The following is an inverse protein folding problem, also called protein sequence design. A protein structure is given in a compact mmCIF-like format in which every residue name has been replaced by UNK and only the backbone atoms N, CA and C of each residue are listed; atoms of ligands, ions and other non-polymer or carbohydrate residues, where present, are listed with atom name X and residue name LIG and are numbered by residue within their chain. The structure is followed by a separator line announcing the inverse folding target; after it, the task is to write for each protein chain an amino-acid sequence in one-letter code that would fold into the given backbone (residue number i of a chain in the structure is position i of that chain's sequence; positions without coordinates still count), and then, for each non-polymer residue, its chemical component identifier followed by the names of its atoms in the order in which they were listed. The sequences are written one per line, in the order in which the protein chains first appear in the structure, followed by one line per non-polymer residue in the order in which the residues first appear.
data_IF_775075556533
#
_entry.id   IF_775075556533
#
_cell.length_a   1.000
_cell.length_b   1.000
_cell.length_c   1.000
_cell.angle_alpha   90.00
_cell.angle_beta   90.00
_cell.angle_gamma   90.00
#
_symmetry.space_group_name_H-M   'P 1'
#
loop_
_entity.id
_entity.type
_entity.pdbx_description
1 polymer ?
#
# COMPACT_ATOMS: atom_id res chain seq x y z
N UNK A 1 -44.73 -2.96 8.82
CA UNK A 1 -44.36 -3.78 7.69
C UNK A 1 -43.49 -2.65 7.73
N UNK A 2 -42.45 -2.96 9.02
CA UNK A 2 -41.20 -2.39 8.40
C UNK A 2 -40.24 -3.51 7.33
N UNK A 3 -39.88 -2.25 6.26
CA UNK A 3 -38.88 -2.29 5.51
C UNK A 3 -37.76 -2.45 6.34
N UNK A 4 -36.64 -3.47 5.89
CA UNK A 4 -35.28 -3.26 6.34
C UNK A 4 -34.77 -2.33 5.39
N UNK A 5 -34.26 -1.78 6.15
CA UNK A 5 -32.98 -0.80 6.03
C UNK A 5 -31.61 -1.30 5.22
N UNK A 6 -31.73 -1.10 3.79
CA UNK A 6 -30.43 -1.64 3.47
C UNK A 6 -29.60 -0.52 3.71
N UNK A 7 -28.74 -0.14 4.97
CA UNK A 7 -27.29 0.69 4.80
C UNK A 7 -26.44 -0.08 3.98
N UNK A 8 -26.40 0.36 2.36
CA UNK A 8 -24.94 0.33 1.36
C UNK A 8 -24.14 1.26 2.07
N UNK A 9 -23.15 0.27 3.04
CA UNK A 9 -21.82 1.16 3.36
C UNK A 9 -20.98 0.85 2.42
N UNK A 10 -21.27 1.42 0.87
CA UNK A 10 -20.31 0.81 0.14
C UNK A 10 -19.03 1.98 -0.29
N UNK A 11 -18.90 3.31 0.63
CA UNK A 11 -18.21 4.17 0.47
C UNK A 11 -16.72 3.68 1.28
N UNK A 12 -16.88 3.61 2.58
CA UNK A 12 -15.79 3.03 3.86
C UNK A 12 -15.33 1.29 3.10
N UNK A 13 -15.82 0.43 2.67
CA UNK A 13 -15.46 -0.71 2.55
C UNK A 13 -14.79 -0.69 1.52
N UNK A 14 -14.91 0.25 -0.09
CA UNK A 14 -14.54 -0.10 -0.78
C UNK A 14 -13.07 1.04 -0.54
N UNK A 15 -13.19 2.04 -0.12
CA UNK A 15 -11.83 2.82 0.35
C UNK A 15 -10.83 2.06 1.06
N UNK A 16 -11.03 1.11 1.97
CA UNK A 16 -10.42 0.26 2.83
C UNK A 16 -10.06 -0.99 1.82
N UNK A 17 -10.16 -1.75 1.22
CA UNK A 17 -10.23 -2.52 -0.07
C UNK A 17 -9.45 -1.63 -1.03
N UNK A 18 -9.52 -0.85 -1.79
CA UNK A 18 -8.71 -0.10 -2.16
C UNK A 18 -6.99 0.70 -1.51
N UNK A 19 -6.68 0.23 -0.72
CA UNK A 19 -6.16 0.51 0.07
C UNK A 19 -4.92 -0.55 0.62
N UNK A 20 -5.93 -1.24 1.15
CA UNK A 20 -5.25 -2.97 1.14
C UNK A 20 -4.64 -3.61 0.01
N UNK A 21 -5.06 -3.43 -0.73
CA UNK A 21 -5.25 -3.43 -2.36
C UNK A 21 -4.07 -3.40 -2.72
N UNK A 22 -3.81 -1.79 -2.73
CA UNK A 22 -2.63 -1.02 -3.05
C UNK A 22 -1.20 -1.77 -2.51
N UNK A 23 -1.18 -1.67 -1.20
CA UNK A 23 -0.55 -2.00 -0.12
C UNK A 23 0.42 -3.72 -0.35
N UNK A 24 -0.84 -4.54 -1.13
CA UNK A 24 -0.52 -5.78 -1.68
C UNK A 24 0.41 -5.92 -2.87
N UNK A 25 -0.23 -4.57 -3.74
CA UNK A 25 0.57 -4.57 -4.99
C UNK A 25 2.03 -4.23 -4.90
N UNK A 26 1.99 -3.07 -3.99
CA UNK A 26 3.23 -2.27 -3.95
C UNK A 26 4.42 -3.68 -2.99
N UNK A 27 3.63 -3.98 -2.18
CA UNK A 27 4.63 -5.20 -1.62
C UNK A 27 5.25 -6.14 -2.04
N UNK A 28 4.08 -6.92 -3.38
CA UNK A 28 4.63 -7.97 -3.85
C UNK A 28 5.69 -7.67 -4.94
N UNK A 29 5.19 -6.32 -5.58
CA UNK A 29 6.24 -5.72 -6.91
C UNK A 29 7.64 -5.43 -6.20
N UNK A 30 7.90 -4.91 -5.16
CA UNK A 30 8.81 -4.72 -4.18
C UNK A 30 10.05 -6.13 -3.99
N UNK A 31 9.14 -7.34 -3.17
CA UNK A 31 9.71 -8.32 -3.05
C UNK A 31 10.56 -8.76 -4.52
N UNK A 32 9.47 -8.66 -5.56
CA UNK A 32 9.33 -9.24 -6.82
C UNK A 32 11.41 -8.46 -7.02
N UNK A 33 10.98 -7.31 -7.07
CA UNK A 33 12.25 -6.71 -7.82
C UNK A 33 13.50 -6.60 -6.39
N UNK A 34 13.36 -6.04 -5.48
CA UNK A 34 14.34 -5.95 -4.47
C UNK A 34 15.18 -7.88 -4.30
N UNK A 35 14.41 -8.86 -4.10
CA UNK A 35 15.09 -9.89 -3.86
C UNK A 35 15.71 -10.41 -5.80
N UNK A 36 14.97 -10.40 -6.53
CA UNK A 36 15.92 -10.35 -7.53
C UNK A 36 17.11 -9.53 -8.00
N UNK A 37 16.94 -8.03 -7.43
CA UNK A 37 17.97 -7.63 -8.04
C UNK A 37 19.22 -8.03 -6.50
N UNK A 38 18.68 -8.29 -5.23
CA UNK A 38 20.00 -8.94 -4.26
C UNK A 38 20.09 -10.14 -4.96
N UNK A 39 19.65 -11.29 -5.55
CA UNK A 39 19.81 -12.80 -5.86
C UNK A 39 20.97 -12.86 -7.01
N UNK A 40 20.39 -11.92 -8.69
CA UNK A 40 20.94 -11.55 -9.78
C UNK A 40 22.14 -11.09 -9.38
N UNK A 41 22.68 -9.74 -8.55
CA UNK A 41 23.34 -9.06 -7.92
C UNK A 41 24.80 -10.30 -7.31
N UNK A 42 24.16 -10.92 -6.47
CA UNK A 42 24.95 -12.17 -5.67
C UNK A 42 25.59 -13.25 -6.94
N UNK A 43 24.61 -13.37 -7.86
CA UNK A 43 24.91 -14.45 -8.60
C UNK A 43 26.36 -14.06 -10.05
N UNK A 44 26.23 -12.69 -10.06
CA UNK A 44 27.00 -11.81 -10.62
C UNK A 44 28.63 -12.47 -9.73
N UNK A 45 28.29 -11.75 -8.86
CA UNK A 45 30.04 -12.78 -8.45
C UNK A 45 29.84 -14.14 -7.51
N UNK A 46 29.37 -14.94 -7.77
CA UNK A 46 29.96 -16.35 -7.64
C UNK A 46 28.62 -17.00 -7.93
N UNK A 47 29.02 -18.72 -8.52
CA UNK A 47 28.06 -19.78 -8.80
C UNK A 47 27.50 -20.09 -7.58
N UNK A 48 28.26 -20.19 -6.44
CA UNK A 48 27.32 -20.90 -5.00
C UNK A 48 26.00 -20.83 -4.94
N UNK A 49 25.37 -21.87 -5.07
CA UNK A 49 23.91 -22.31 -4.58
C UNK A 49 23.91 -21.95 -3.29
N UNK A 50 24.61 -22.03 -2.34
CA UNK A 50 24.84 -21.73 -1.04
C UNK A 50 24.90 -20.13 -0.31
N UNK A 51 25.69 -19.47 -1.17
CA UNK A 51 25.60 -18.23 -0.78
C UNK A 51 24.34 -17.63 -1.59
N UNK A 52 23.60 -18.07 -2.56
CA UNK A 52 22.39 -17.79 -3.41
C UNK A 52 21.21 -17.65 -2.00
N UNK A 53 21.17 -18.95 -2.05
CA UNK A 53 19.92 -19.12 -0.61
C UNK A 53 19.79 -17.99 0.27
N UNK A 54 21.36 -18.30 0.87
CA UNK A 54 21.37 -17.81 2.42
C UNK A 54 21.01 -16.36 2.07
N UNK A 55 21.75 -15.28 1.13
CA UNK A 55 21.31 -14.03 0.69
C UNK A 55 20.16 -13.92 0.09
N UNK A 56 19.34 -14.48 -0.34
CA UNK A 56 17.74 -14.68 -0.90
C UNK A 56 17.01 -14.60 0.34
N UNK A 57 17.40 -15.82 1.00
CA UNK A 57 16.30 -15.74 2.23
C UNK A 57 16.87 -14.70 3.55
N UNK A 58 17.78 -14.24 3.48
CA UNK A 58 18.17 -12.54 4.33
C UNK A 58 17.41 -11.74 3.79
N UNK A 59 17.54 -11.64 2.36
CA UNK A 59 16.91 -10.43 1.58
C UNK A 59 15.24 -10.53 2.05
N UNK A 60 14.80 -11.72 1.75
CA UNK A 60 13.63 -12.22 1.73
C UNK A 60 12.94 -11.45 3.26
N UNK A 61 13.49 -12.36 4.81
CA UNK A 61 13.33 -11.87 5.57
C UNK A 61 13.38 -10.59 6.15
N UNK A 62 14.55 -10.09 5.64
CA UNK A 62 14.89 -8.35 6.22
C UNK A 62 14.06 -7.47 5.29
N UNK A 63 13.50 -8.24 4.20
CA UNK A 63 12.59 -7.10 3.07
C UNK A 63 10.92 -7.06 4.05
N UNK A 64 10.85 -8.15 3.90
CA UNK A 64 9.51 -8.70 4.92
C UNK A 64 9.36 -8.17 6.08
N UNK A 65 10.39 -8.00 6.79
CA UNK A 65 10.13 -7.27 8.56
C UNK A 65 10.23 -5.51 8.28
N UNK A 66 10.95 -5.14 7.16
CA UNK A 66 11.01 -3.85 7.20
C UNK A 66 9.93 -3.42 6.63
N UNK A 67 9.27 -3.76 5.61
CA UNK A 67 8.00 -3.71 4.80
C UNK A 67 6.72 -3.00 6.17
N UNK A 68 6.59 -4.62 6.49
CA UNK A 68 5.44 -4.48 8.18
C UNK A 68 6.02 -3.63 9.14
N UNK A 69 7.10 -3.58 9.09
CA UNK A 69 7.31 -2.30 10.39
C UNK A 69 7.29 -1.00 9.71
N UNK A 70 7.64 -0.76 9.00
CA UNK A 70 7.37 0.55 7.58
C UNK A 70 5.60 0.65 7.70
N UNK A 71 5.09 -0.14 7.02
CA UNK A 71 3.42 0.23 7.26
C UNK A 71 3.07 0.27 8.46
N UNK A 72 3.17 -0.52 9.53
CA UNK A 72 2.85 -0.44 10.68
C UNK A 72 2.75 0.72 11.51
N UNK A 73 4.12 1.86 11.06
CA UNK A 73 4.53 2.78 11.75
C UNK A 73 3.51 3.57 10.84
N UNK A 74 3.34 3.96 9.67
CA UNK A 74 2.74 5.15 8.84
C UNK A 74 1.39 4.81 9.06
N UNK A 75 0.62 3.68 8.82
CA UNK A 75 -0.55 3.68 9.51
C UNK A 75 -1.02 3.65 11.18
N UNK A 76 -0.09 3.69 11.90
CA UNK A 76 -0.18 4.10 13.63
C UNK A 76 -0.50 5.43 13.48
N UNK A 77 0.94 6.09 12.84
CA UNK A 77 1.12 7.53 12.72
C UNK A 77 -0.63 8.10 11.50
N UNK A 78 -0.76 8.05 10.82
CA UNK A 78 -2.22 7.99 10.24
C UNK A 78 -3.25 8.27 11.75
N UNK A 79 -3.10 7.31 11.93
CA UNK A 79 -4.14 6.58 12.92
C UNK A 79 -4.32 7.20 14.04
N UNK A 80 -3.31 7.85 14.88
CA UNK A 80 -3.12 9.38 16.26
C UNK A 80 -3.15 10.21 15.48
N UNK A 81 -3.06 10.74 14.08
CA UNK A 81 -3.43 11.67 13.55
C UNK A 81 -4.86 11.75 13.53
N UNK A 82 -5.58 10.76 13.15
CA UNK A 82 -7.29 11.17 13.06
C UNK A 82 -7.71 11.41 14.55
N UNK A 83 -7.24 10.13 15.42
CA UNK A 83 -7.72 10.88 16.62
C UNK A 83 -7.92 11.65 17.52
N UNK A 84 -5.80 12.71 17.12
CA UNK A 84 -6.13 13.76 17.73
C UNK A 84 -6.66 15.00 17.05
N UNK A 85 -7.13 14.63 15.67
CA UNK A 85 -8.18 15.22 15.09
C UNK A 85 -9.28 15.50 15.88
N UNK A 86 -9.94 14.22 15.75
CA UNK A 86 -11.57 13.64 16.52
C UNK A 86 -11.57 14.09 17.96
N UNK A 87 -10.24 14.31 18.61
CA UNK A 87 -10.42 14.95 20.09
C UNK A 87 -10.70 16.54 20.05
N UNK A 88 -10.00 17.01 19.00
CA UNK A 88 -10.32 18.57 18.87
C UNK A 88 -11.56 18.62 18.61
N UNK A 89 -12.13 18.26 17.31
CA UNK A 89 -13.67 18.23 17.27
C UNK A 89 -14.58 18.22 18.20
N UNK A 90 -14.45 17.03 19.14
CA UNK A 90 -15.30 16.91 20.29
C UNK A 90 -15.25 17.49 21.25
N UNK A 91 -14.14 18.26 21.58
CA UNK A 91 -13.91 19.35 22.60
C UNK A 91 -14.48 20.83 21.96
N UNK A 92 -14.74 21.30 20.81
CA UNK A 92 -14.79 22.28 20.18
C UNK A 92 -16.62 22.63 20.17
N UNK A 93 -17.12 21.04 19.78
CA UNK A 93 -18.58 20.87 19.47
C UNK A 93 -19.14 21.23 21.18
N UNK A 94 -18.42 20.63 22.05
CA UNK A 94 -18.88 20.93 23.37
C UNK A 94 -18.39 22.55 23.77
N UNK A 95 -17.73 23.13 23.93
CA UNK A 95 -17.40 24.51 24.03
C UNK A 95 -17.53 25.26 23.45
N UNK A 96 -17.96 25.54 22.09
CA UNK A 96 -18.90 26.02 20.88
C UNK A 96 -19.90 25.46 19.85
N UNK A 97 -20.89 24.99 20.63
CA UNK A 97 -22.00 24.41 19.40
C UNK A 97 -22.30 25.14 18.53
N UNK A 98 -22.73 26.17 18.84
CA UNK A 98 -23.15 27.02 18.06
C UNK A 98 -22.65 27.73 16.75
N UNK A 99 -20.79 27.99 17.26
CA UNK A 99 -19.69 28.62 16.08
C UNK A 99 -19.55 26.88 14.84
N UNK A 100 -19.87 25.71 16.09
CA UNK A 100 -19.72 24.31 14.87
C UNK A 100 -20.98 24.45 13.89
N UNK A 101 -21.54 24.73 14.47
CA UNK A 101 -23.19 24.21 13.72
C UNK A 101 -23.00 25.49 12.42
N UNK A 102 -22.38 26.52 12.64
CA UNK A 102 -22.42 27.49 11.03
C UNK A 102 -20.95 27.49 10.67
N UNK A 103 -20.10 26.53 10.96
CA UNK A 103 -19.02 26.25 10.28
C UNK A 103 -19.49 25.08 9.76
N UNK A 104 -20.32 24.07 10.05
CA UNK A 104 -20.97 22.78 9.07
C UNK A 104 -22.01 23.51 7.98
N UNK A 105 -22.60 24.51 8.26
CA UNK A 105 -23.77 25.22 7.40
C UNK A 105 -22.86 25.87 6.35
N UNK A 106 -21.60 26.65 6.72
CA UNK A 106 -20.47 27.10 5.92
C UNK A 106 -20.03 26.19 4.93
N UNK A 107 -19.74 24.70 5.26
CA UNK A 107 -19.08 23.60 4.84
C UNK A 107 -20.21 23.01 3.59
N UNK A 108 -21.16 23.36 3.63
CA UNK A 108 -22.16 22.18 3.32
C UNK A 108 -22.52 23.21 2.19
N UNK A 109 -22.70 24.77 2.59
CA UNK A 109 -22.66 25.98 1.28
C UNK A 109 -21.57 25.65 0.25
N UNK A 110 -20.68 25.56 0.78
CA UNK A 110 -19.30 25.39 -0.27
C UNK A 110 -19.62 24.39 -1.33
N UNK A 111 -20.21 23.50 -1.01
CA UNK A 111 -20.50 22.40 -1.69
C UNK A 111 -21.62 22.15 -2.93
N UNK A 112 -22.39 23.21 -2.68
CA UNK A 112 -23.54 24.04 -3.53
C UNK A 112 -24.65 23.86 -3.06
N UNK A 113 -25.06 24.11 -1.63
CA UNK A 113 -26.38 24.07 -0.92
C UNK A 113 -26.35 25.37 -1.02
N UNK A 114 -28.12 25.87 -1.18
CA UNK A 114 -28.33 27.04 -0.37
C UNK A 114 -28.44 27.58 0.78
N UNK A 115 -28.58 28.49 1.22
CA UNK A 115 -28.26 29.05 3.00
C UNK A 115 -29.06 28.10 3.42
N UNK A 116 -30.22 28.09 2.85
CA UNK A 116 -31.51 27.73 3.74
C UNK A 116 -31.62 25.90 3.93
N UNK A 117 -31.14 25.58 2.81
CA UNK A 117 -30.88 23.57 2.66
C UNK A 117 -29.35 23.08 3.03
N UNK A 118 -28.51 24.52 3.69
CA UNK A 118 -27.25 24.55 4.41
C UNK A 118 -26.83 24.30 5.44
N UNK A 119 -27.91 24.95 6.08
CA UNK A 119 -28.49 25.53 7.73
C UNK A 119 -29.59 23.91 8.22
N UNK A 120 -30.45 24.21 7.67
CA UNK A 120 -31.21 22.99 7.77
C UNK A 120 -30.78 21.41 7.79
N UNK A 121 -30.11 20.68 6.84
CA UNK A 121 -29.08 19.87 7.17
C UNK A 121 -28.41 19.87 8.11
N UNK A 122 -27.30 20.58 8.39
CA UNK A 122 -26.34 21.25 9.47
C UNK A 122 -27.06 20.82 10.58
N UNK A 123 -28.22 21.27 11.06
CA UNK A 123 -29.38 20.93 11.84
C UNK A 123 -29.77 19.60 12.37
N UNK A 124 -29.88 19.23 11.45
CA UNK A 124 -30.08 17.57 11.33
C UNK A 124 -29.02 16.86 11.57
N UNK A 125 -28.14 16.75 10.82
CA UNK A 125 -26.54 15.94 10.74
C UNK A 125 -26.48 15.96 12.35
N UNK A 126 -26.42 17.50 13.14
CA UNK A 126 -26.01 17.65 14.17
C UNK A 126 -26.19 17.09 15.25
N UNK A 127 -28.28 17.10 15.32
CA UNK A 127 -29.21 16.21 16.02
C UNK A 127 -28.63 15.17 16.25
N UNK A 128 -28.84 14.00 15.17
CA UNK A 128 -28.25 12.95 14.90
C UNK A 128 -26.77 12.17 15.21
N UNK A 129 -25.84 12.73 14.49
CA UNK A 129 -24.75 12.92 15.76
C UNK A 129 -23.77 13.60 15.15
N UNK A 130 -23.26 14.83 16.42
CA UNK A 130 -22.61 16.37 15.48
C UNK A 130 -21.24 15.45 15.33
N UNK A 131 -20.84 15.03 15.77
CA UNK A 131 -18.90 14.36 16.16
C UNK A 131 -18.64 13.86 14.78
N UNK A 132 -19.52 13.09 14.00
CA UNK A 132 -19.68 11.95 12.94
C UNK A 132 -19.85 13.22 11.67
N UNK A 133 -20.89 13.59 11.76
CA UNK A 133 -21.40 14.88 10.42
C UNK A 133 -20.02 15.68 10.29
N UNK A 134 -19.44 16.23 11.80
CA UNK A 134 -18.00 16.87 11.39
C UNK A 134 -16.88 16.25 10.45
N UNK A 135 -16.34 14.83 11.45
CA UNK A 135 -15.59 13.83 11.03
C UNK A 135 -15.62 13.67 9.35
N UNK A 136 -16.39 13.38 8.71
CA UNK A 136 -17.08 12.77 7.51
C UNK A 136 -17.58 14.52 6.68
N UNK A 137 -18.01 15.55 7.14
CA UNK A 137 -17.99 16.74 5.89
C UNK A 137 -16.45 17.52 6.00
N UNK A 138 -15.63 17.94 7.31
CA UNK A 138 -14.74 18.44 7.54
C UNK A 138 -13.70 17.86 7.41
N UNK A 139 -13.47 16.78 8.28
CA UNK A 139 -12.09 15.84 8.69
C UNK A 139 -11.64 15.07 7.57
N UNK A 140 -12.93 15.04 6.26
CA UNK A 140 -13.03 13.34 5.27
C UNK A 140 -12.75 11.84 6.05
N UNK A 141 -12.78 12.02 7.74
CA UNK A 141 -12.23 10.67 8.35
C UNK A 141 -14.05 10.08 8.70
N UNK A 142 -14.15 8.94 8.58
CA UNK A 142 -15.03 7.98 8.86
C UNK A 142 -14.96 7.53 10.59
N UNK A 143 -15.62 7.90 11.53
CA UNK A 143 -15.00 7.70 13.11
C UNK A 143 -14.79 6.11 13.30
N UNK A 144 -16.02 5.46 12.65
CA UNK A 144 -15.95 4.08 12.70
C UNK A 144 -15.26 3.07 12.30
N UNK A 145 -14.71 3.36 10.99
CA UNK A 145 -13.26 2.78 10.43
C UNK A 145 -12.22 3.40 9.89
N UNK A 146 -11.67 3.56 11.22
CA UNK A 146 -9.96 4.22 11.25
C UNK A 146 -9.32 2.84 10.85
N UNK A 147 -8.29 2.53 10.01
CA UNK A 147 -7.24 1.88 9.51
C UNK A 147 -6.66 1.60 10.86
N UNK A 148 -6.40 0.12 10.69
CA UNK A 148 -5.86 -1.08 11.49
C UNK A 148 -4.64 -1.49 11.41
N UNK A 149 -3.17 -1.18 12.25
CA UNK A 149 -1.63 -0.97 11.68
C UNK A 149 -1.50 -2.57 11.69
N UNK A 150 -2.16 -3.35 12.67
CA UNK A 150 -1.76 -4.39 12.30
C UNK A 150 -1.74 -5.51 11.01
N UNK A 151 -3.21 -5.24 11.27
CA UNK A 151 -3.86 -5.66 9.31
C UNK A 151 -2.89 -4.86 7.84
N UNK A 152 -2.37 -3.92 7.91
CA UNK A 152 -2.07 -3.27 7.21
C UNK A 152 0.04 -3.61 7.36
N UNK A 153 0.11 -4.21 8.51
CA UNK A 153 1.37 -4.66 8.77
C UNK A 153 1.68 -6.13 8.02
N UNK A 154 0.67 -6.78 8.23
CA UNK A 154 0.28 -8.59 7.85
C UNK A 154 0.40 -8.44 6.48
N UNK A 155 -0.76 -7.91 5.63
CA UNK A 155 -0.58 -7.65 4.78
C UNK A 155 0.60 -7.02 3.67
N UNK A 156 1.20 -6.57 4.16
CA UNK A 156 2.46 -5.88 3.44
C UNK A 156 3.47 -6.96 3.75
N UNK A 157 3.60 -8.02 4.62
CA UNK A 157 4.79 -8.95 5.32
C UNK A 157 4.42 -10.09 4.34
N UNK A 158 3.04 -10.17 4.23
CA UNK A 158 2.87 -11.69 3.35
C UNK A 158 2.95 -11.54 1.56
N UNK A 159 2.13 -10.46 1.43
CA UNK A 159 2.78 -9.70 0.05
C UNK A 159 3.61 -9.40 -0.48
N UNK A 160 4.90 -8.87 0.07
CA UNK A 160 6.42 -9.04 -0.01
C UNK A 160 7.08 -10.49 -0.24
N UNK A 161 6.81 -11.40 0.49
CA UNK A 161 6.93 -12.81 0.94
C UNK A 161 6.51 -13.51 -0.37
N UNK A 162 5.62 -13.22 -0.89
CA UNK A 162 4.64 -14.38 -1.67
C UNK A 162 5.84 -13.39 -3.13
N UNK A 163 6.24 -11.85 -3.29
CA UNK A 163 6.81 -11.23 -4.12
C UNK A 163 7.82 -11.90 -4.28
N UNK A 164 8.83 -11.87 -3.00
CA UNK A 164 10.24 -12.69 -3.04
C UNK A 164 10.47 -14.04 -3.15
N UNK A 165 9.67 -14.63 -2.39
CA UNK A 165 9.65 -16.61 -2.97
C UNK A 165 9.72 -16.21 -4.64
N UNK A 166 9.09 -15.44 -5.44
CA UNK A 166 9.47 -16.06 -7.06
C UNK A 166 11.20 -16.06 -7.39
N UNK A 167 11.53 -14.93 -7.41
CA UNK A 167 13.02 -14.64 -7.71
C UNK A 167 13.95 -16.16 -7.25
N UNK A 168 13.47 -15.68 -5.18
CA UNK A 168 14.68 -16.71 -4.77
C UNK A 168 14.55 -18.21 -5.64
N UNK A 169 13.35 -18.87 -5.12
CA UNK A 169 13.18 -20.19 -6.32
C UNK A 169 13.82 -20.07 -7.71
N UNK A 170 13.38 -19.31 -8.26
CA UNK A 170 13.88 -19.28 -9.85
C UNK A 170 15.29 -18.98 -10.13
N UNK A 171 16.31 -18.60 -8.71
CA UNK A 171 17.80 -18.85 -9.24
C UNK A 171 18.05 -19.94 -8.40
N UNK A 172 17.64 -20.61 -7.12
CA UNK A 172 18.24 -21.30 -6.16
C UNK A 172 17.80 -22.71 -6.66
N UNK A 173 16.44 -22.62 -7.55
CA UNK A 173 16.01 -24.51 -8.21
C UNK A 173 17.05 -24.60 -9.54
N UNK A 174 17.09 -23.90 -10.70
CA UNK A 174 17.23 -24.59 -11.57
C UNK A 174 19.04 -24.70 -11.76
N UNK A 175 19.38 -25.85 -12.77
CA UNK A 175 20.79 -25.85 -13.01
C UNK A 175 21.83 -24.54 -13.01
N UNK A 176 23.03 -24.73 -12.67
CA UNK A 176 24.48 -23.46 -12.44
C UNK A 176 23.70 -22.85 -14.05
N UNK A 177 23.51 -23.73 -15.06
CA UNK A 177 24.03 -22.86 -16.52
C UNK A 177 22.43 -22.08 -17.31
N UNK A 178 21.32 -22.83 -16.37
CA UNK A 178 19.84 -22.04 -16.61
C UNK A 178 19.38 -20.94 -15.88
N UNK A 179 20.06 -21.12 -14.43
CA UNK A 179 19.58 -19.53 -12.98
C UNK A 179 19.35 -18.69 -13.38
N UNK A 180 20.34 -17.62 -14.22
CA UNK A 180 20.05 -16.36 -13.92
C UNK A 180 19.66 -16.30 -15.27
N UNK A 181 19.33 -16.82 -16.47
CA UNK A 181 18.19 -16.35 -17.67
C UNK A 181 16.49 -16.67 -17.06
N UNK A 182 16.58 -18.03 -16.19
CA UNK A 182 15.20 -18.72 -15.46
C UNK A 182 15.07 -17.19 -14.65
N UNK A 183 15.72 -17.18 -14.05
CA UNK A 183 15.35 -16.19 -12.89
C UNK A 183 15.05 -14.67 -13.81
N UNK A 184 15.40 -14.22 -14.70
CA UNK A 184 15.43 -13.04 -14.84
C UNK A 184 13.75 -12.98 -16.30
N UNK A 185 14.03 -13.97 -16.73
CA UNK A 185 12.47 -14.23 -17.43
C UNK A 185 11.29 -14.31 -16.67
N UNK A 186 11.37 -15.22 -15.43
CA UNK A 186 10.22 -15.44 -14.77
C UNK A 186 9.75 -14.12 -13.86
N UNK A 187 11.04 -13.18 -13.65
CA UNK A 187 10.38 -11.80 -13.00
C UNK A 187 9.93 -10.50 -13.97
N UNK A 188 10.86 -11.03 -14.90
CA UNK A 188 9.82 -10.00 -15.71
C UNK A 188 8.24 -10.59 -16.59
N UNK A 189 8.50 -11.43 -16.61
CA UNK A 189 6.81 -12.02 -16.59
C UNK A 189 5.60 -11.89 -15.15
N UNK A 190 6.55 -11.61 -13.81
CA UNK A 190 5.67 -11.35 -12.49
C UNK A 190 5.84 -10.16 -12.65
N UNK A 191 6.21 -9.04 -13.40
CA UNK A 191 6.15 -7.56 -13.22
C UNK A 191 5.59 -7.22 -14.37
N UNK A 192 5.37 -7.75 -15.17
CA UNK A 192 4.03 -7.61 -16.60
C UNK A 192 3.13 -8.00 -15.60
N UNK A 193 3.05 -9.09 -15.06
CA UNK A 193 1.48 -9.32 -14.67
C UNK A 193 0.82 -8.36 -13.63
N UNK A 194 2.14 -7.87 -12.64
CA UNK A 194 1.68 -7.02 -11.27
C UNK A 194 1.65 -5.79 -12.00
N UNK A 195 2.43 -5.23 -13.02
CA UNK A 195 2.16 -3.92 -13.60
C UNK A 195 0.47 -3.88 -14.31
N UNK A 196 0.05 -5.11 -15.01
CA UNK A 196 -0.96 -5.26 -15.50
C UNK A 196 -2.13 -4.96 -14.36
N UNK A 197 -2.38 -5.83 -13.42
CA UNK A 197 -2.73 -6.07 -12.62
C UNK A 197 -2.95 -4.53 -11.85
N UNK A 198 -2.07 -4.14 -11.28
CA UNK A 198 -2.07 -2.83 -10.89
C UNK A 198 -2.97 -1.80 -11.58
N UNK A 199 -2.36 -1.50 -13.14
CA UNK A 199 -3.52 -0.88 -13.66
C UNK A 199 -4.73 -0.77 -13.83
N UNK A 200 -4.98 -2.19 -13.80
CA UNK A 200 -6.73 -2.77 -13.88
C UNK A 200 -7.23 -1.83 -12.83
N UNK A 201 -6.97 -2.19 -11.36
CA UNK A 201 -7.29 -2.26 -10.43
C UNK A 201 -7.05 0.03 -9.96
N UNK A 202 -6.45 0.29 -10.71
CA UNK A 202 -6.16 1.64 -10.51
C UNK A 202 -6.58 2.32 -11.97
N UNK A 203 -7.64 1.77 -12.64
CA UNK A 203 -8.29 1.88 -13.72
C UNK A 203 -6.96 3.19 -14.77
N UNK A 204 -6.15 2.79 -14.79
CA UNK A 204 -4.81 3.41 -15.24
C UNK A 204 -4.64 2.62 -16.81
N UNK A 205 -3.77 3.26 -17.61
CA UNK A 205 -3.55 2.38 -19.05
C UNK A 205 -2.26 1.54 -18.98
N UNK A 206 -2.70 0.10 -19.13
CA UNK A 206 -2.35 -0.80 -18.80
C UNK A 206 -0.53 -1.31 -19.34
N UNK A 207 -0.28 -0.60 -20.33
CA UNK A 207 0.82 -0.23 -21.02
C UNK A 207 1.98 0.36 -20.44
N UNK A 208 1.51 1.74 -19.93
CA UNK A 208 2.80 2.44 -19.21
C UNK A 208 3.20 1.97 -18.03
N UNK A 209 1.94 0.90 -17.11
CA UNK A 209 2.27 0.75 -15.79
C UNK A 209 3.46 -0.94 -16.19
N UNK A 210 2.94 -1.54 -17.02
CA UNK A 210 3.80 -2.69 -17.23
C UNK A 210 5.16 -1.77 -17.64
N UNK A 211 5.58 -1.23 -18.80
CA UNK A 211 6.79 -1.00 -19.17
C UNK A 211 7.33 0.33 -17.67
N UNK A 212 6.81 0.43 -17.02
CA UNK A 212 7.68 1.19 -16.06
C UNK A 212 8.05 0.39 -14.94
N UNK A 213 6.95 -0.75 -14.62
CA UNK A 213 7.66 -1.98 -13.93
C UNK A 213 8.76 -2.96 -14.34
N UNK A 214 8.43 -3.37 -15.58
CA UNK A 214 9.66 -4.17 -16.48
C UNK A 214 10.42 -3.18 -16.47
N UNK A 215 10.80 -2.27 -16.82
CA UNK A 215 12.07 -1.47 -16.52
C UNK A 215 12.14 -0.94 -15.76
N UNK A 216 11.78 -0.75 -14.69
CA UNK A 216 12.76 -0.82 -13.25
C UNK A 216 13.34 -1.61 -12.82
N UNK A 217 12.43 -3.14 -12.46
CA UNK A 217 12.75 -4.23 -12.52
C UNK A 217 14.13 -5.32 -13.44
N UNK A 218 14.26 -4.44 -14.64
CA UNK A 218 15.50 -4.83 -15.54
C UNK A 218 16.47 -3.87 -14.96
N UNK A 219 16.34 -2.68 -14.99
CA UNK A 219 17.33 -1.42 -14.59
C UNK A 219 17.71 -2.21 -13.10
N UNK A 220 17.09 -2.47 -12.04
CA UNK A 220 17.62 -3.08 -10.82
C UNK A 220 18.45 -4.30 -11.27
N UNK A 221 17.97 -5.37 -11.99
CA UNK A 221 18.79 -6.46 -12.07
C UNK A 221 19.83 -6.06 -12.55
N UNK A 222 20.17 -5.66 -13.85
CA UNK A 222 21.33 -4.93 -14.82
C UNK A 222 22.37 -4.70 -13.60
N UNK A 223 21.90 -3.47 -12.90
CA UNK A 223 22.71 -2.92 -12.03
C UNK A 223 23.25 -3.44 -11.10
N UNK A 224 22.36 -4.41 -10.34
CA UNK A 224 22.99 -4.99 -9.18
C UNK A 224 24.04 -6.44 -10.20
N UNK A 225 23.77 -7.04 -10.93
CA UNK A 225 24.90 -7.54 -11.81
C UNK A 225 25.84 -7.34 -12.12
N UNK A 226 25.93 -6.21 -12.51
CA UNK A 226 27.00 -5.42 -12.72
C UNK A 226 27.95 -4.96 -11.49
N UNK A 227 27.32 -4.53 -10.38
CA UNK A 227 27.81 -4.70 -9.19
C UNK A 227 28.76 -6.22 -9.18
N UNK A 228 27.82 -6.69 -9.00
CA UNK A 228 28.12 -8.44 -8.16
C UNK A 228 29.31 -8.78 -9.32
N UNK A 229 29.15 -8.77 -10.72
CA UNK A 229 30.57 -9.25 -11.74
C UNK A 229 31.51 -8.25 -11.29
N UNK A 230 31.77 -7.11 -11.35
CA UNK A 230 32.97 -6.39 -11.04
C UNK A 230 33.46 -6.78 -9.53
N UNK A 231 32.69 -6.95 -8.44
CA UNK A 231 33.25 -7.84 -7.36
C UNK A 231 34.09 -8.54 -7.39
N UNK A 232 33.57 -10.12 -8.06
CA UNK A 232 33.71 -11.17 -8.24
C UNK A 232 34.98 -11.19 -8.97
N UNK A 233 35.14 -9.87 -9.81
CA UNK A 233 36.40 -10.16 -10.89
C UNK A 233 37.67 -9.75 -9.46
N UNK A 234 37.00 -8.79 -8.85
CA UNK A 234 38.30 -8.57 -7.60
C UNK A 234 38.53 -9.49 -6.71
N UNK A 235 37.74 -10.55 -6.84
CA UNK A 235 38.17 -11.86 -5.78
C UNK A 235 37.77 -11.63 -4.14
N UNK A 236 36.51 -10.18 -4.10
CA UNK A 236 36.12 -10.18 -3.00
C UNK A 236 35.23 -10.90 -2.69
#
# INVERSE_FOLDING_TARGET
MTEPEHEENHGGALGARLNWLRAAVLGANDGIVSTAGLVVGVAGATGSRTALLTAGLAGLLAGSMSMAAGEYVSVSTQRDSELAALAVEKRELREQPEAELRELTGMLRARGLSEEVAREAAEQLTERDALRAHARVELGINPDELTDPWHAACASFLAFTVGALLPLLAIVLPPTDRRLPVTVLSVLAALVLTGWTSARLGSAAPRRAVLRNVGGGALAMAVTYAAGSLLGAVGV
#
